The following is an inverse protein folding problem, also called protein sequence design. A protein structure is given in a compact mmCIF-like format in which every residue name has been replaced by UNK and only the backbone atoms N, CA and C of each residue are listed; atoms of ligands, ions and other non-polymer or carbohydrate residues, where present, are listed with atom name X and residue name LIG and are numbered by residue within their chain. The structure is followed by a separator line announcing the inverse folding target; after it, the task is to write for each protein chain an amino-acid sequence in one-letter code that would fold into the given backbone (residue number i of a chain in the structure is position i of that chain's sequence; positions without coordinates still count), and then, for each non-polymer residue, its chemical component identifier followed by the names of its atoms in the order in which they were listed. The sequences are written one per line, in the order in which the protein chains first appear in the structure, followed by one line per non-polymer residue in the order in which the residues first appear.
data_IF_790088083228
#
_entry.id   IF_790088083228
#
_cell.length_a   1.000
_cell.length_b   1.000
_cell.length_c   1.000
_cell.angle_alpha   90.00
_cell.angle_beta   90.00
_cell.angle_gamma   90.00
#
_symmetry.space_group_name_H-M   'P 1'
#
loop_
_entity.id
_entity.type
_entity.pdbx_description
1 polymer ?
#
# COMPACT_ATOMS: atom_id res chain seq x y z
N UNK A 1 -16.86 -18.55 4.34
CA UNK A 1 -16.08 -18.10 4.49
C UNK A 1 -15.78 -16.54 5.11
N UNK A 2 -14.73 -16.47 5.37
CA UNK A 2 -14.75 -15.24 6.50
C UNK A 2 -13.86 -14.23 6.04
N UNK A 3 -13.69 -12.88 5.81
CA UNK A 3 -12.89 -12.00 6.24
C UNK A 3 -12.17 -11.27 7.50
N UNK A 4 -11.10 -11.29 7.43
CA UNK A 4 -10.28 -10.92 8.57
C UNK A 4 -9.40 -9.64 8.02
N UNK A 5 -9.20 -8.08 8.79
CA UNK A 5 -8.35 -7.24 8.66
C UNK A 5 -7.93 -6.56 9.30
N UNK A 6 -6.72 -6.63 9.27
CA UNK A 6 -5.74 -5.40 9.78
C UNK A 6 -5.40 -4.59 9.44
N UNK A 7 -5.44 -3.37 10.35
CA UNK A 7 -4.57 -2.00 10.15
C UNK A 7 -3.25 -1.64 10.44
N UNK A 8 -2.62 -1.07 10.06
CA UNK A 8 -1.41 -0.30 10.32
C UNK A 8 -1.68 1.28 10.06
N UNK A 9 -0.64 1.64 10.63
CA UNK A 9 -0.21 2.90 9.91
C UNK A 9 1.23 3.47 9.46
N UNK A 10 1.46 4.62 8.40
CA UNK A 10 2.94 4.63 8.04
C UNK A 10 3.25 6.03 7.81
N UNK A 11 3.83 6.44 7.85
CA UNK A 11 4.23 7.77 7.43
C UNK A 11 5.03 8.02 6.34
N UNK A 12 4.80 8.40 5.22
CA UNK A 12 5.40 8.44 3.97
C UNK A 12 5.23 10.03 2.97
N UNK A 13 6.32 9.98 2.62
CA UNK A 13 6.54 11.39 1.71
C UNK A 13 6.37 10.43 0.53
N UNK A 14 6.05 11.62 -0.67
CA UNK A 14 5.68 11.34 -2.14
C UNK A 14 5.84 12.97 -2.52
N UNK A 15 5.96 12.70 -4.16
CA UNK A 15 6.17 13.78 -5.25
C UNK A 15 5.59 13.36 -6.27
N UNK A 16 4.62 14.00 -7.09
CA UNK A 16 4.29 13.31 -8.52
C UNK A 16 4.72 13.92 -9.24
N UNK A 17 5.62 13.40 -10.20
CA UNK A 17 6.25 13.83 -11.62
C UNK A 17 6.38 13.12 -12.57
N UNK A 18 5.89 13.54 -14.08
CA UNK A 18 6.03 12.41 -15.11
C UNK A 18 7.31 13.64 -15.65
N UNK A 19 8.49 12.26 -15.77
CA UNK A 19 9.74 13.02 -17.04
C UNK A 19 9.03 13.01 -18.29
N UNK A 20 8.18 12.61 -18.70
CA UNK A 20 7.76 12.43 -20.36
C UNK A 20 6.72 13.52 -20.55
N UNK A 21 6.74 14.51 -19.51
CA UNK A 21 5.75 15.52 -19.84
C UNK A 21 6.96 17.05 -19.42
N UNK A 22 6.33 17.91 -20.10
CA UNK A 22 7.10 19.41 -19.71
C UNK A 22 6.84 20.00 -17.83
N UNK A 23 8.09 20.56 -17.80
CA UNK A 23 7.59 21.39 -16.49
C UNK A 23 5.89 21.40 -16.79
N UNK A 24 5.47 21.92 -17.20
CA UNK A 24 4.12 23.01 -17.29
C UNK A 24 3.29 22.23 -17.47
N UNK A 25 3.22 20.81 -17.92
CA UNK A 25 2.09 20.11 -17.88
C UNK A 25 2.45 19.40 -16.91
N UNK A 26 3.40 18.81 -16.26
CA UNK A 26 3.24 18.62 -14.75
C UNK A 26 2.70 19.56 -13.52
N UNK A 27 3.10 20.55 -13.90
CA UNK A 27 2.37 21.41 -12.47
C UNK A 27 0.95 21.42 -13.21
N UNK A 28 0.45 21.40 -14.31
CA UNK A 28 -1.11 21.79 -14.93
C UNK A 28 -1.46 20.21 -14.34
N UNK A 29 -1.15 19.14 -14.44
CA UNK A 29 -1.93 17.50 -14.22
C UNK A 29 -1.66 17.08 -12.85
N UNK A 30 -0.59 17.72 -11.99
CA UNK A 30 -0.13 17.58 -10.49
C UNK A 30 -0.64 18.40 -9.30
N UNK A 31 -1.28 19.52 -10.40
CA UNK A 31 -0.75 20.80 -9.19
C UNK A 31 -0.25 21.31 -8.15
N UNK A 32 -0.43 20.97 -7.18
CA UNK A 32 0.50 20.94 -5.66
C UNK A 32 1.37 19.62 -5.38
N UNK A 33 0.93 18.36 -6.00
CA UNK A 33 1.36 17.62 -5.82
C UNK A 33 2.52 17.42 -6.94
N UNK A 34 3.03 18.44 -7.75
CA UNK A 34 4.09 18.72 -8.13
C UNK A 34 5.39 19.12 -7.66
N UNK A 35 5.42 19.81 -6.07
CA UNK A 35 6.00 20.12 -5.71
C UNK A 35 7.33 19.16 -5.33
N UNK A 36 8.69 19.60 -6.06
CA UNK A 36 9.96 18.56 -6.38
C UNK A 36 10.41 18.19 -4.13
N UNK A 37 9.74 19.31 -3.36
CA UNK A 37 10.28 19.67 -2.16
C UNK A 37 9.60 17.62 -1.32
N UNK A 38 8.10 17.55 -1.60
CA UNK A 38 7.62 16.71 -1.64
C UNK A 38 6.82 17.22 -0.74
N UNK A 39 5.55 15.77 -0.36
CA UNK A 39 4.87 16.62 1.05
C UNK A 39 4.41 14.95 1.39
N UNK A 40 4.25 14.67 3.03
CA UNK A 40 3.51 13.79 3.25
C UNK A 40 2.36 13.53 3.46
N UNK A 41 1.66 11.98 3.90
CA UNK A 41 0.66 12.00 4.79
C UNK A 41 0.88 10.77 5.52
N UNK A 42 -0.25 10.78 7.09
CA UNK A 42 -0.07 9.36 7.23
C UNK A 42 -0.69 8.62 6.54
N UNK A 43 -0.67 7.57 6.42
CA UNK A 43 -1.18 6.27 5.51
C UNK A 43 -1.80 5.13 6.77
N UNK A 44 -2.89 5.14 6.16
CA UNK A 44 -3.73 4.05 6.78
C UNK A 44 -3.61 2.19 6.00
N UNK A 45 -2.92 1.73 6.38
CA UNK A 45 -2.99 0.48 5.61
C UNK A 45 -3.74 -0.27 6.06
N UNK A 46 -4.86 -1.09 5.02
CA UNK A 46 -5.98 -2.15 5.70
C UNK A 46 -5.67 -3.41 4.79
N UNK A 47 -5.09 -4.71 5.20
CA UNK A 47 -5.01 -5.58 4.71
C UNK A 47 -5.99 -6.88 5.51
N UNK A 48 -6.87 -7.32 4.17
CA UNK A 48 -8.16 -7.88 4.19
C UNK A 48 -7.62 -9.73 3.70
N UNK A 49 -8.03 -10.46 4.44
CA UNK A 49 -7.29 -12.38 4.15
C UNK A 49 -8.82 -12.75 4.56
N UNK A 50 -8.94 -13.68 3.21
CA UNK A 50 -10.31 -14.71 3.35
C UNK A 50 -9.41 -16.07 3.73
N UNK A 51 -10.91 -16.73 4.24
CA UNK A 51 -10.40 -18.48 4.51
C UNK A 51 -11.27 -18.81 5.30
N UNK A 52 -11.37 -19.83 5.46
CA UNK A 52 -12.12 -20.81 6.46
C UNK A 52 -11.76 -20.57 7.84
N UNK A 53 -12.36 -20.85 9.25
CA UNK A 53 -11.86 -21.38 10.15
C UNK A 53 -11.06 -22.41 10.48
N UNK A 54 -9.43 -22.68 11.02
CA UNK A 54 -9.57 -23.83 11.20
C UNK A 54 -9.96 -24.27 12.31
N UNK A 55 -10.27 -25.32 12.88
CA UNK A 55 -11.09 -26.12 13.87
C UNK A 55 -10.35 -26.25 15.01
N UNK A 56 -8.89 -26.17 15.25
CA UNK A 56 -7.89 -26.38 15.91
C UNK A 56 -7.78 -25.23 16.91
N UNK A 57 -7.33 -24.11 15.84
CA UNK A 57 -7.33 -22.81 16.14
C UNK A 57 -8.39 -21.55 16.46
N UNK A 58 -9.31 -21.93 16.05
CA UNK A 58 -10.09 -20.90 15.57
C UNK A 58 -10.39 -19.72 14.78
N UNK A 59 -8.84 -20.04 14.10
CA UNK A 59 -8.22 -18.33 13.51
C UNK A 59 -8.74 -18.87 11.94
N UNK A 60 -8.59 -17.73 11.09
CA UNK A 60 -8.69 -17.96 9.82
C UNK A 60 -7.32 -17.67 9.40
N UNK A 61 -6.34 -16.91 9.72
CA UNK A 61 -5.09 -16.84 9.45
C UNK A 61 -4.35 -16.52 11.19
N UNK A 62 -2.95 -16.88 10.95
CA UNK A 62 -2.41 -16.50 12.20
C UNK A 62 -2.06 -15.33 12.37
N UNK A 63 -2.39 -14.25 13.50
CA UNK A 63 -2.69 -13.12 13.71
C UNK A 63 -1.45 -12.31 13.62
N UNK A 64 -0.16 -13.18 14.35
CA UNK A 64 0.88 -12.61 14.87
C UNK A 64 1.76 -12.52 13.54
N UNK A 65 1.70 -14.13 12.11
CA UNK A 65 2.03 -14.16 11.21
C UNK A 65 1.66 -13.31 10.57
N UNK A 66 0.45 -12.33 10.15
CA UNK A 66 0.15 -11.53 9.54
C UNK A 66 0.43 -10.20 9.90
N UNK A 67 0.70 -9.93 10.79
CA UNK A 67 1.36 -8.63 11.73
C UNK A 67 2.83 -8.87 10.97
N UNK A 68 3.52 -10.12 11.16
CA UNK A 68 4.72 -9.62 10.49
C UNK A 68 5.19 -9.55 9.27
N UNK A 69 4.29 -10.29 8.76
CA UNK A 69 4.74 -10.12 7.27
C UNK A 69 4.09 -8.80 6.80
N UNK A 70 3.49 -8.17 7.18
CA UNK A 70 3.27 -6.42 7.00
C UNK A 70 4.08 -5.54 7.63
N UNK A 71 4.51 -6.15 8.73
CA UNK A 71 5.91 -4.99 8.86
C UNK A 71 7.36 -5.12 8.27
N UNK A 72 7.40 -6.77 7.70
CA UNK A 72 8.33 -6.95 7.11
C UNK A 72 8.35 -6.86 5.40
N UNK A 73 7.42 -6.61 5.72
CA UNK A 73 7.55 -6.76 3.60
C UNK A 73 6.98 -4.82 3.14
N UNK A 74 6.17 -4.30 4.04
CA UNK A 74 5.52 -3.33 3.93
C UNK A 74 6.46 -2.02 4.89
N UNK A 75 5.30 -2.01 6.24
CA UNK A 75 5.84 -0.70 7.17
C UNK A 75 7.47 -0.37 7.57
N UNK A 76 8.12 -1.88 7.54
CA UNK A 76 9.43 -1.45 7.71
C UNK A 76 10.17 -1.07 6.56
N UNK A 77 10.01 -0.83 4.97
CA UNK A 77 10.20 -0.37 4.34
C UNK A 77 9.45 1.09 3.68
N UNK A 78 8.52 0.96 4.26
CA UNK A 78 7.93 2.36 3.54
C UNK A 78 7.82 3.90 4.51
N UNK A 79 7.52 2.93 5.84
CA UNK A 79 7.11 4.13 7.00
C UNK A 79 8.76 4.94 6.98
N UNK A 80 8.45 6.26 7.57
CA UNK A 80 9.41 7.41 7.09
C UNK A 80 10.35 7.66 5.94
N UNK A 81 9.83 6.66 4.88
CA UNK A 81 10.59 6.97 3.73
C UNK A 81 9.88 8.17 2.65
N UNK A 82 10.85 8.64 2.01
CA UNK A 82 10.16 9.31 0.67
C UNK A 82 10.11 8.38 -0.65
N UNK A 83 9.06 8.12 -0.78
CA UNK A 83 8.91 7.24 -1.27
C UNK A 83 9.64 7.12 -3.20
N UNK A 84 9.68 8.49 -3.46
CA UNK A 84 10.16 8.20 -4.84
C UNK A 84 11.37 7.84 -4.97
N UNK A 85 12.24 8.38 -3.40
CA UNK A 85 13.92 7.51 -3.56
C UNK A 85 14.09 6.57 -2.67
N UNK A 86 13.39 6.23 -2.32
CA UNK A 86 13.63 4.89 -1.17
C UNK A 86 12.97 4.12 -1.02
N UNK A 87 12.01 3.59 -2.12
CA UNK A 87 10.91 2.28 -2.27
C UNK A 87 11.19 2.23 -4.04
N UNK A 88 11.99 1.26 -3.87
CA UNK A 88 12.42 0.52 -5.77
C UNK A 88 11.59 0.76 -6.81
N UNK A 89 9.81 0.67 -6.24
CA UNK A 89 8.74 0.54 -7.36
C UNK A 89 8.74 2.07 -7.49
N UNK A 90 8.71 2.68 -7.08
CA UNK A 90 8.75 4.40 -7.18
C UNK A 90 9.55 5.08 -7.70
N UNK A 91 10.88 4.28 -8.28
CA UNK A 91 11.84 4.60 -9.19
C UNK A 91 11.14 5.12 -10.49
N UNK A 92 10.12 4.15 -10.98
CA UNK A 92 9.85 4.54 -12.49
C UNK A 92 8.50 4.54 -12.43
N UNK A 93 7.50 4.10 -11.09
CA UNK A 93 5.63 4.62 -11.08
C UNK A 93 6.01 5.94 -10.09
N UNK A 94 4.69 6.53 -10.61
CA UNK A 94 4.46 7.87 -9.50
C UNK A 94 4.00 7.14 -8.65
N UNK A 95 4.09 8.03 -7.63
CA UNK A 95 3.70 7.30 -6.14
C UNK A 95 1.80 7.66 -5.74
N UNK A 96 1.39 7.69 -6.62
CA UNK A 96 0.09 8.13 -6.26
C UNK A 96 -0.84 6.42 -5.41
N UNK A 97 -1.71 6.97 -4.26
CA UNK A 97 -2.41 5.84 -3.81
C UNK A 97 -2.68 4.53 -4.25
N UNK A 98 -3.10 4.98 -5.70
CA UNK A 98 -3.48 4.04 -6.48
C UNK A 98 -2.55 3.20 -6.99
N UNK A 99 -0.90 3.26 -7.32
CA UNK A 99 0.16 2.86 -6.91
C UNK A 99 0.75 1.96 -5.84
N UNK A 100 0.55 3.10 -4.89
CA UNK A 100 0.89 2.35 -3.64
C UNK A 100 -0.18 1.26 -3.47
N UNK A 101 -1.23 1.09 -3.30
CA UNK A 101 -2.30 -0.41 -3.49
C UNK A 101 -1.63 -1.29 -3.87
N UNK A 102 -1.45 -1.02 -5.15
CA UNK A 102 -0.71 -2.18 -5.79
C UNK A 102 0.76 -2.76 -5.92
N UNK A 103 1.49 -1.51 -5.37
CA UNK A 103 3.30 -2.06 -4.60
C UNK A 103 2.65 -2.80 -3.91
N UNK A 104 1.94 -2.45 -2.56
CA UNK A 104 2.16 -3.19 -1.42
C UNK A 104 0.83 -4.72 -1.67
N UNK A 105 0.19 -4.95 -2.04
CA UNK A 105 -0.43 -5.56 -2.87
C UNK A 105 0.76 -7.17 -3.16
N UNK A 106 1.23 -6.39 -4.30
CA UNK A 106 2.71 -7.36 -5.08
C UNK A 106 3.45 -7.51 -3.97
N UNK A 107 3.85 -7.10 -2.64
CA UNK A 107 4.97 -7.37 -1.77
C UNK A 107 4.26 -8.53 -1.02
N UNK A 108 2.83 -8.25 -0.60
CA UNK A 108 2.02 -9.01 -0.05
C UNK A 108 1.48 -10.21 -0.65
N UNK A 109 0.88 -10.56 -1.56
CA UNK A 109 0.45 -11.58 -2.17
C UNK A 109 1.57 -13.06 -1.99
N UNK A 110 2.61 -12.99 -3.08
CA UNK A 110 3.92 -13.99 -2.57
C UNK A 110 4.01 -14.50 -0.98
N UNK A 111 3.68 -13.75 -0.14
CA UNK A 111 3.87 -14.05 1.15
C UNK A 111 3.09 -14.55 1.92
N UNK A 112 1.45 -14.74 1.70
CA UNK A 112 0.54 -15.14 2.41
C UNK A 112 -0.04 -16.83 2.11
N UNK A 113 0.65 -17.14 3.27
CA UNK A 113 0.57 -19.06 3.11
C UNK A 113 -0.60 -19.32 3.46
N UNK A 114 -1.03 -19.28 4.33
CA UNK A 114 -2.42 -19.84 5.29
C UNK A 114 -3.48 -19.16 5.09
N UNK A 115 -3.98 -18.26 4.45
CA UNK A 115 -5.09 -17.26 3.99
C UNK A 115 -4.67 -16.46 2.45
N UNK A 116 -5.84 -16.49 2.03
CA UNK A 116 -5.74 -15.81 0.65
C UNK A 116 -5.78 -14.21 1.14
N UNK A 117 -5.03 -12.95 0.36
CA UNK A 117 -5.39 -12.10 0.04
C UNK A 117 -6.24 -11.68 -0.35
N UNK A 118 -7.43 -11.05 -0.01
CA UNK A 118 -8.66 -10.17 -0.59
C UNK A 118 -8.52 -8.95 -0.70
N UNK A 119 -8.22 -8.39 -0.31
CA UNK A 119 -7.70 -6.31 -0.49
C UNK A 119 -6.74 -6.24 0.03
N UNK A 120 -6.56 -5.16 -0.56
CA UNK A 120 -4.81 -4.06 0.03
C UNK A 120 -6.37 -2.49 -0.14
N UNK A 121 -6.61 -1.98 1.49
CA UNK A 121 -6.98 -0.60 1.34
C UNK A 121 -6.38 0.12 1.74
N UNK A 122 -5.85 1.46 1.15
CA UNK A 122 -4.97 2.53 1.83
C UNK A 122 -5.68 3.64 1.81
N UNK A 123 -5.46 4.21 2.71
CA UNK A 123 -6.47 5.49 2.92
C UNK A 123 -4.76 6.52 2.68
N UNK A 124 -4.75 7.37 2.01
CA UNK A 124 -4.37 8.76 1.75
C UNK A 124 -4.42 9.41 2.90
N UNK A 125 -5.71 9.81 3.58
CA UNK A 125 -5.98 10.82 4.05
C UNK A 125 -7.53 10.22 4.43
N UNK A 126 -7.93 10.64 6.00
CA UNK A 126 -9.55 10.03 6.58
C UNK A 126 -10.39 10.29 5.25
N UNK A 127 -10.37 11.40 4.39
CA UNK A 127 -11.66 11.36 3.11
C UNK A 127 -11.32 10.45 2.00
N UNK A 128 -9.81 9.75 1.65
CA UNK A 128 -9.23 9.18 0.91
C UNK A 128 -8.89 7.95 0.71
N UNK A 129 -9.45 6.86 -0.22
CA UNK A 129 -8.80 5.68 0.03
C UNK A 129 -9.14 5.35 -1.43
N UNK A 130 -8.70 3.93 -1.66
CA UNK A 130 -7.86 3.50 -2.50
C UNK A 130 -8.32 1.86 -1.97
N UNK A 131 -8.66 0.86 -2.90
CA UNK A 131 -9.09 -0.26 -2.77
C UNK A 131 -8.83 -1.24 -4.08
N UNK A 132 -7.67 -2.01 -3.60
CA UNK A 132 -7.55 -3.10 -4.50
C UNK A 132 -7.24 -4.87 -4.47
N UNK A 133 -8.05 -5.21 -5.29
CA UNK A 133 -8.48 -6.50 -5.13
C UNK A 133 -7.78 -7.80 -5.91
N UNK A 134 -6.15 -7.22 -6.67
CA UNK A 134 -5.47 -8.10 -7.20
C UNK A 134 -5.90 -7.53 -8.89
N UNK A 135 -5.11 -8.22 -9.36
CA UNK A 135 -5.16 -8.21 -11.49
C UNK A 135 -6.62 -9.28 -10.99
N UNK A 136 -7.33 -8.86 -12.14
CA UNK A 136 -8.30 -9.24 -13.05
C UNK A 136 -8.08 -10.39 -13.67
N UNK A 137 -7.82 -11.14 -14.07
CA UNK A 137 -7.90 -12.38 -14.97
C UNK A 137 -8.83 -12.16 -16.27
#
# INVERSE_FOLDING_TARGET
MLYLTRKAEFAASHYYHNPELSPEENRRLFGKCNNPNGHGHNYVLEVTVKGEIDPCSGFVVDLKQLKETMHREVLDAMDHRFLNKEVPEFATRIPTTENLAIAIWQRLAPKMTNAKLHQVRVYENHDLFVDFYGESS
#
